data_IF_038869396800
#
_entry.id   IF_038869396800
#
_cell.length_a   1.000
_cell.length_b   1.000
_cell.length_c   1.000
_cell.angle_alpha   90.00
_cell.angle_beta   90.00
_cell.angle_gamma   90.00
#
_symmetry.space_group_name_H-M   'P 1'
#
loop_
_entity.id
_entity.type
_entity.pdbx_description
1 polymer ?
#
# COMPACT_ATOMS: atom_id res chain seq x y z
N UNK A 1 18.07 3.55 -10.54
CA UNK A 1 16.97 3.37 -9.23
C UNK A 1 16.76 4.71 -8.59
N UNK A 2 15.65 4.97 -8.59
CA UNK A 2 15.16 6.36 -7.84
C UNK A 2 15.41 6.18 -6.41
N UNK A 3 15.59 7.25 -5.64
CA UNK A 3 15.70 7.20 -4.39
C UNK A 3 14.99 7.74 -3.84
N UNK A 4 14.27 7.66 -2.29
CA UNK A 4 13.12 8.59 -1.83
C UNK A 4 13.15 9.83 -1.76
N UNK A 5 14.19 10.52 -1.42
CA UNK A 5 14.33 11.96 -2.17
C UNK A 5 14.69 12.35 -3.42
N UNK A 6 14.62 11.39 -4.52
CA UNK A 6 14.90 11.45 -5.49
C UNK A 6 13.18 11.75 -6.31
N UNK A 7 12.39 10.83 -6.12
CA UNK A 7 10.99 10.85 -6.04
C UNK A 7 10.57 12.14 -4.76
N UNK A 8 10.86 12.41 -3.74
CA UNK A 8 10.61 13.65 -3.27
C UNK A 8 10.63 14.74 -4.04
N UNK A 9 11.83 15.16 -4.66
CA UNK A 9 12.38 16.61 -5.74
C UNK A 9 11.32 16.62 -6.40
N UNK A 10 10.57 15.57 -7.42
CA UNK A 10 9.74 15.41 -8.46
C UNK A 10 8.42 15.27 -8.05
N UNK A 11 7.68 15.19 -7.26
CA UNK A 11 6.87 14.49 -6.66
C UNK A 11 6.35 15.99 -5.69
N UNK A 12 6.84 16.54 -5.30
CA UNK A 12 6.52 17.81 -4.03
C UNK A 12 5.86 18.82 -4.92
N UNK A 13 6.59 19.32 -6.08
CA UNK A 13 5.35 20.56 -6.68
C UNK A 13 4.58 20.00 -6.90
N UNK A 14 4.03 19.20 -7.34
CA UNK A 14 2.69 18.51 -7.63
C UNK A 14 1.67 18.17 -6.72
N UNK A 15 2.15 17.94 -6.01
CA UNK A 15 1.43 16.66 -4.66
C UNK A 15 1.10 18.56 -3.53
N UNK A 16 2.20 19.24 -3.44
CA UNK A 16 1.50 20.74 -2.83
C UNK A 16 3.17 21.75 -3.05
N UNK A 17 1.68 22.67 -4.03
CA UNK A 17 1.82 23.62 -5.36
C UNK A 17 1.36 25.09 -3.91
N UNK A 18 2.43 25.75 -4.05
CA UNK A 18 2.03 26.94 -3.66
C UNK A 18 1.07 27.51 -4.11
N UNK A 19 0.06 28.27 -3.59
CA UNK A 19 -1.13 29.33 -4.01
C UNK A 19 -0.29 30.32 -4.93
N UNK A 20 -1.19 30.19 -5.84
CA UNK A 20 -1.06 31.05 -7.24
C UNK A 20 -0.84 32.87 -6.85
N UNK A 21 -1.55 33.20 -5.58
CA UNK A 21 -1.00 34.39 -4.92
C UNK A 21 0.06 34.78 -4.30
N UNK A 22 0.91 33.57 -3.79
CA UNK A 22 2.03 33.61 -2.99
C UNK A 22 3.00 34.04 -3.52
N UNK A 23 3.78 35.37 -2.73
CA UNK A 23 5.14 35.94 -3.60
C UNK A 23 6.25 34.77 -3.95
N UNK A 24 7.27 34.82 -5.00
CA UNK A 24 7.57 33.64 -5.10
C UNK A 24 9.42 33.67 -4.79
N UNK A 25 9.92 34.91 -4.30
CA UNK A 25 10.65 34.75 -3.06
C UNK A 25 10.33 34.09 -1.52
N UNK A 26 9.05 34.09 -1.30
CA UNK A 26 9.04 32.92 -0.43
C UNK A 26 8.10 32.02 -0.61
N UNK A 27 8.05 31.61 -1.88
CA UNK A 27 7.79 30.24 -2.33
C UNK A 27 8.70 29.57 -2.48
N UNK A 28 10.13 29.73 -2.75
CA UNK A 28 11.91 29.58 -2.96
C UNK A 28 12.18 29.16 -1.65
N UNK A 29 11.37 28.94 -0.43
CA UNK A 29 12.21 28.62 0.96
C UNK A 29 11.41 27.73 1.31
N UNK A 30 10.09 27.59 0.90
CA UNK A 30 9.23 26.34 0.92
C UNK A 30 9.74 24.94 -0.07
N UNK A 31 10.24 25.18 -0.86
CA UNK A 31 10.67 23.58 -2.05
C UNK A 31 11.53 23.14 -0.70
N UNK A 32 12.36 23.30 -0.19
CA UNK A 32 13.27 22.07 0.51
C UNK A 32 12.21 21.53 1.60
N UNK A 33 11.44 22.31 2.12
CA UNK A 33 10.62 21.48 3.60
C UNK A 33 9.05 20.93 2.65
N UNK A 34 8.59 21.09 1.61
CA UNK A 34 7.96 20.14 0.98
C UNK A 34 8.87 19.04 0.28
N UNK A 35 9.90 19.28 -0.27
CA UNK A 35 10.71 17.85 -0.81
C UNK A 35 10.95 17.02 0.91
N UNK A 36 11.33 17.97 1.51
CA UNK A 36 11.29 16.86 3.25
C UNK A 36 10.45 16.68 3.65
N UNK A 37 9.34 17.01 3.33
CA UNK A 37 7.81 17.02 3.84
C UNK A 37 7.51 15.22 3.09
N UNK A 38 7.70 15.17 2.16
CA UNK A 38 7.03 14.08 0.89
C UNK A 38 8.28 13.07 1.07
N UNK A 39 9.53 13.26 0.98
CA UNK A 39 10.32 12.33 1.36
C UNK A 39 10.14 11.88 2.50
N UNK A 40 10.06 12.22 3.52
CA UNK A 40 9.53 11.50 5.12
C UNK A 40 8.17 10.85 5.03
N UNK A 41 7.05 11.25 4.15
CA UNK A 41 6.02 10.09 3.86
C UNK A 41 6.62 8.84 2.81
N UNK A 42 7.70 9.11 2.14
CA UNK A 42 8.03 7.78 1.38
C UNK A 42 8.69 6.69 2.07
N UNK A 43 9.53 7.99 2.65
CA UNK A 43 10.38 6.71 3.72
C UNK A 43 9.76 6.38 4.93
N UNK A 44 8.49 6.57 5.54
CA UNK A 44 7.81 5.99 6.37
C UNK A 44 6.88 4.74 5.40
N UNK A 45 5.87 5.19 4.44
CA UNK A 45 5.67 4.27 3.80
C UNK A 45 6.92 2.95 3.30
N UNK A 46 7.87 3.41 2.60
CA UNK A 46 8.92 2.16 2.45
C UNK A 46 8.83 1.56 3.52
N UNK A 47 8.71 2.01 4.66
CA UNK A 47 9.45 1.29 6.31
C UNK A 47 8.36 0.08 6.37
N UNK A 48 6.89 0.93 6.64
CA UNK A 48 5.63 -0.02 7.00
C UNK A 48 5.54 -1.17 5.81
N UNK A 49 5.92 -0.68 4.66
CA UNK A 49 5.88 -1.44 3.93
C UNK A 49 6.61 -2.97 3.76
N UNK A 50 8.53 -2.55 4.47
CA UNK A 50 8.87 -3.45 4.28
C UNK A 50 8.71 -4.39 5.64
N UNK A 51 7.93 -4.06 6.92
CA UNK A 51 7.97 -4.40 8.13
C UNK A 51 6.94 -5.13 7.90
N UNK A 52 5.65 -5.13 7.11
CA UNK A 52 4.78 -5.90 6.40
C UNK A 52 5.09 -7.42 5.75
N UNK A 53 5.83 -7.24 4.90
CA UNK A 53 6.81 -8.11 4.21
C UNK A 53 7.85 -8.97 4.98
N UNK A 54 8.20 -8.40 5.76
CA UNK A 54 9.21 -9.47 7.52
C UNK A 54 7.91 -10.17 7.99
N UNK A 55 6.62 -9.80 8.09
CA UNK A 55 5.35 -10.31 9.12
C UNK A 55 5.24 -11.39 7.64
N UNK A 56 4.83 -10.92 6.85
CA UNK A 56 4.44 -12.04 5.79
C UNK A 56 5.41 -13.46 5.55
N UNK A 57 6.88 -12.59 5.64
CA UNK A 57 7.77 -13.94 5.17
C UNK A 57 8.08 -14.65 6.72
N UNK A 58 7.51 -14.18 7.81
CA UNK A 58 7.77 -15.07 9.23
C UNK A 58 6.35 -16.03 9.21
N UNK A 59 5.24 -15.44 8.89
CA UNK A 59 3.93 -16.53 8.80
C UNK A 59 4.40 -17.74 7.54
N UNK A 60 5.38 -17.17 6.23
CA UNK A 60 5.24 -18.37 5.79
C UNK A 60 6.50 -19.45 5.92
N UNK A 61 7.68 -19.06 6.66
CA UNK A 61 8.18 -19.85 7.25
C UNK A 61 7.68 -20.85 8.62
N UNK A 62 6.85 -19.81 9.49
CA UNK A 62 6.08 -20.63 10.82
C UNK A 62 4.80 -21.94 9.52
N UNK A 63 4.16 -21.27 8.64
CA UNK A 63 3.70 -22.59 8.01
C UNK A 63 4.08 -23.67 7.30
N UNK A 64 5.20 -22.90 6.89
CA UNK A 64 5.90 -24.55 6.20
C UNK A 64 6.61 -25.34 7.35
N UNK A 65 6.96 -24.66 8.66
CA UNK A 65 7.49 -25.98 9.76
C UNK A 65 5.70 -26.72 10.43
N UNK A 66 4.74 -25.44 10.35
CA UNK A 66 3.53 -26.52 10.83
C UNK A 66 2.83 -27.44 10.00
N UNK A 67 3.18 -27.51 8.80
CA UNK A 67 3.34 -28.72 7.30
C UNK A 67 4.31 -29.73 7.91
N UNK A 68 5.82 -29.32 7.64
CA UNK A 68 6.52 -30.41 8.23
C UNK A 68 6.05 -31.12 9.29
N UNK A 69 5.89 -30.43 10.41
CA UNK A 69 5.54 -31.19 11.60
C UNK A 69 3.81 -32.06 11.44
N UNK A 70 3.16 -31.70 10.49
CA UNK A 70 2.01 -32.46 9.86
C UNK A 70 2.03 -33.76 9.30
N UNK A 71 3.47 -32.95 8.19
CA UNK A 71 3.66 -34.41 7.37
C UNK A 71 4.74 -35.76 8.30
N UNK A 72 5.56 -35.11 9.19
CA UNK A 72 6.06 -36.64 10.18
C UNK A 72 5.48 -36.99 10.56
N UNK A 73 4.52 -36.29 11.42
CA UNK A 73 3.74 -37.31 12.43
C UNK A 73 2.48 -37.84 11.39
N UNK A 74 1.76 -37.92 10.43
CA UNK A 74 1.25 -38.55 9.12
C UNK A 74 2.28 -39.76 8.73
N UNK A 75 3.75 -39.61 8.99
CA UNK A 75 4.29 -40.47 8.37
C UNK A 75 4.76 -41.61 9.72
N UNK A 76 4.96 -41.02 10.91
CA UNK A 76 4.82 -41.66 12.16
C UNK A 76 3.77 -42.90 12.36
N UNK A 77 2.50 -41.69 12.06
CA UNK A 77 1.06 -43.36 12.11
C UNK A 77 1.18 -44.05 11.53
N UNK A 78 2.01 -44.04 10.31
CA UNK A 78 1.86 -45.24 9.53
C UNK A 78 2.79 -46.10 9.50
N UNK A 79 3.85 -45.75 10.17
CA UNK A 79 5.10 -46.74 10.48
C UNK A 79 4.58 -47.73 11.81
N UNK A 80 4.01 -46.88 12.65
CA UNK A 80 3.40 -47.68 13.81
C UNK A 80 2.51 -48.71 13.54
N UNK A 81 1.25 -48.20 12.56
CA UNK A 81 0.27 -49.11 12.53
C UNK A 81 1.35 -50.78 11.81
N UNK A 82 2.12 -50.44 10.85
CA UNK A 82 2.65 -51.33 10.19
C UNK A 82 3.81 -52.48 11.09
N UNK A 83 4.46 -51.59 12.09
CA UNK A 83 5.05 -52.63 13.00
C UNK A 83 4.70 -53.64 14.18
N UNK A 84 3.07 -53.30 14.26
CA UNK A 84 2.19 -53.89 15.14
C UNK A 84 1.53 -55.07 14.72
N UNK A 85 1.61 -55.59 13.54
CA UNK A 85 1.19 -57.07 12.70
C UNK A 85 1.78 -58.49 13.46
N UNK A 86 2.96 -58.07 14.76
CA UNK A 86 3.18 -59.33 14.74
C UNK A 86 3.03 -59.60 16.77
N UNK A 87 1.67 -59.39 16.66
CA UNK A 87 1.87 -59.71 18.29
C UNK A 87 0.22 -59.60 18.91
N UNK A 88 -0.20 -60.47 18.36
CA UNK A 88 -1.76 -61.23 19.36
C UNK A 88 -1.81 -61.21 20.98
N UNK A 89 -1.92 -60.09 20.89
CA UNK A 89 -3.06 -59.60 22.47
C UNK A 89 -3.62 -58.50 22.69
N UNK A 90 -5.24 -58.74 22.55
CA UNK A 90 -6.16 -58.33 23.30
C UNK A 90 -6.09 -57.96 24.41
N UNK A 91 -5.03 -56.38 24.51
CA UNK A 91 -5.43 -55.65 26.10
C UNK A 91 -5.77 -53.95 25.27
N UNK A 92 -6.70 -53.48 26.37
CA UNK A 92 -7.13 -52.25 26.38
C UNK A 92 -5.85 -51.30 25.79
N UNK A 93 -5.49 -50.90 24.37
CA UNK A 93 -4.72 -50.09 24.06
C UNK A 93 -5.46 -48.58 23.23
N UNK A 94 -6.49 -47.76 24.30
CA UNK A 94 -6.73 -46.63 23.80
C UNK A 94 -5.29 -45.24 23.64
N UNK A 95 -5.12 -45.62 22.32
CA UNK A 95 -3.83 -44.23 22.14
C UNK A 95 -4.26 -43.37 21.02
N UNK A 96 -5.96 -42.85 20.68
CA UNK A 96 -6.22 -42.76 19.35
C UNK A 96 -6.70 -41.25 19.35
N UNK A 97 -7.07 -40.26 20.60
CA UNK A 97 -7.97 -39.11 20.27
C UNK A 97 -6.67 -37.90 20.72
N UNK A 98 -5.76 -38.36 21.38
CA UNK A 98 -4.70 -37.26 21.66
C UNK A 98 -4.17 -36.94 20.56
N UNK A 99 -3.26 -38.20 19.55
CA UNK A 99 -2.79 -37.90 18.54
C UNK A 99 -3.75 -37.30 17.36
N UNK A 100 -4.92 -37.66 17.39
CA UNK A 100 -6.13 -37.59 16.26
C UNK A 100 -6.42 -35.85 16.62
N UNK A 101 -6.70 -35.60 17.81
CA UNK A 101 -6.33 -33.69 18.22
C UNK A 101 -5.45 -33.32 18.17
N UNK A 102 -3.95 -33.95 17.96
CA UNK A 102 -2.90 -32.87 17.91
C UNK A 102 -3.26 -32.59 16.39
N UNK A 103 -3.67 -33.53 15.28
CA UNK A 103 -3.33 -33.45 13.98
C UNK A 103 -4.30 -32.47 13.13
N UNK A 104 -5.80 -32.12 14.06
CA UNK A 104 -6.23 -31.72 13.77
C UNK A 104 -6.09 -30.12 14.43
N UNK A 105 -5.39 -29.62 15.54
CA UNK A 105 -4.86 -28.86 15.90
C UNK A 105 -3.69 -28.28 14.86
N UNK A 106 -3.19 -28.87 14.31
CA UNK A 106 -2.09 -28.65 13.48
C UNK A 106 -2.51 -28.28 12.01
N UNK A 107 -4.02 -28.76 11.99
CA UNK A 107 -4.66 -28.17 10.66
C UNK A 107 -5.24 -27.22 10.80
N UNK A 108 -6.26 -26.83 11.38
CA UNK A 108 -6.26 -25.39 11.99
C UNK A 108 -5.33 -24.61 12.03
N UNK A 109 -4.20 -24.67 12.61
CA UNK A 109 -3.39 -24.12 12.93
C UNK A 109 -2.97 -23.54 11.55
N UNK A 110 -2.55 -24.27 10.41
CA UNK A 110 -2.11 -24.26 9.14
C UNK A 110 -2.88 -23.47 8.71
N UNK A 111 -4.37 -23.71 8.43
CA UNK A 111 -5.55 -22.96 8.11
C UNK A 111 -5.00 -21.50 8.10
N UNK A 112 -5.11 -20.77 9.85
CA UNK A 112 -5.24 -19.78 10.12
C UNK A 112 -4.12 -19.07 9.59
N UNK A 113 -2.98 -19.45 9.84
CA UNK A 113 -1.45 -19.26 9.29
C UNK A 113 -2.05 -18.72 7.37
N UNK A 114 -2.08 -19.34 6.88
CA UNK A 114 -2.77 -19.36 5.24
C UNK A 114 -3.49 -18.11 5.49
N UNK A 115 -4.78 -18.38 6.13
CA UNK A 115 -5.33 -16.89 5.99
C UNK A 115 -4.82 -15.53 6.23
N UNK A 116 -4.23 -15.25 7.50
CA UNK A 116 -3.60 -14.57 7.76
C UNK A 116 -2.44 -13.80 6.98
N UNK A 117 -1.74 -14.76 6.35
CA UNK A 117 -0.98 -14.23 5.52
C UNK A 117 -1.64 -13.88 4.42
N UNK A 118 -2.42 -14.12 3.55
CA UNK A 118 -3.49 -13.61 2.67
C UNK A 118 -4.29 -11.72 3.01
N UNK A 119 -4.79 -11.97 4.00
CA UNK A 119 -5.49 -10.99 4.59
C UNK A 119 -3.72 -9.94 5.08
N UNK A 120 -3.29 -10.28 5.55
CA UNK A 120 -2.09 -9.48 5.01
C UNK A 120 -1.36 -9.04 4.22
N UNK A 121 -1.31 -10.14 2.82
CA UNK A 121 -1.22 -9.52 1.46
C UNK A 121 -1.72 -8.73 0.88
N UNK A 122 -3.58 -8.71 0.94
CA UNK A 122 -4.56 -8.03 0.62
C UNK A 122 -4.36 -7.00 0.93
N UNK A 123 -3.76 -6.73 2.21
CA UNK A 123 -3.39 -5.17 2.60
C UNK A 123 -2.72 -4.37 2.34
N UNK A 124 -1.36 -4.56 1.54
CA UNK A 124 -0.20 -4.30 1.70
C UNK A 124 0.11 -3.32 0.47
N UNK A 125 -0.36 -3.48 -0.03
CA UNK A 125 -1.36 -2.25 -0.33
C UNK A 125 -2.82 -2.12 -1.59
N UNK A 126 -3.83 -1.26 -0.97
CA UNK A 126 -4.29 -0.56 -2.27
C UNK A 126 -3.57 0.05 -2.89
N UNK A 127 -2.91 0.52 -3.71
CA UNK A 127 -1.98 1.22 -4.69
C UNK A 127 -2.75 1.49 -5.46
N UNK A 128 -4.85 0.68 -5.64
CA UNK A 128 -5.77 1.39 -6.67
C UNK A 128 -5.78 2.38 -5.96
N UNK A 129 -5.10 3.24 -6.41
CA UNK A 129 -5.39 4.68 -7.17
C UNK A 129 -6.84 5.00 -7.67
N UNK A 130 -7.75 5.57 -6.74
CA UNK A 130 -8.92 6.31 -6.99
C UNK A 130 -8.77 6.90 -8.25
N UNK A 131 -8.72 7.18 -9.46
CA UNK A 131 -8.92 7.03 -10.70
C UNK A 131 -7.86 8.58 -10.88
N UNK A 132 -6.94 8.51 -11.60
CA UNK A 132 -6.26 9.74 -11.49
C UNK A 132 -6.43 10.61 -12.59
N UNK A 133 -7.94 10.90 -12.77
CA UNK A 133 -8.76 11.61 -13.88
C UNK A 133 -9.57 12.09 -13.47
N UNK A 134 -9.51 12.60 -12.18
CA UNK A 134 -10.39 13.86 -11.62
C UNK A 134 -10.30 15.22 -11.10
N UNK A 135 -8.94 15.59 -11.08
CA UNK A 135 -8.35 16.74 -10.29
C UNK A 135 -7.69 17.73 -11.74
N UNK A 136 -7.20 17.27 -13.25
CA UNK A 136 -6.47 18.32 -14.11
C UNK A 136 -8.04 19.36 -14.60
N UNK A 137 -8.23 20.21 -13.40
CA UNK A 137 -8.85 20.92 -14.08
C UNK A 137 -8.07 22.31 -13.87
N UNK A 138 -7.26 22.20 -14.75
CA UNK A 138 -6.27 23.42 -15.08
C UNK A 138 -6.72 23.61 -16.01
N UNK A 139 -7.85 23.87 -17.10
CA UNK A 139 -8.06 24.71 -18.23
C UNK A 139 -9.04 25.54 -18.27
N UNK A 140 -8.93 26.92 -17.44
CA UNK A 140 -9.77 27.87 -17.82
C UNK A 140 -8.64 29.06 -18.08
N UNK A 141 -7.95 28.77 -19.39
CA UNK A 141 -7.60 29.25 -20.77
C UNK A 141 -8.54 29.94 -21.25
N UNK A 142 -9.31 30.81 -21.08
CA UNK A 142 -10.28 31.71 -21.65
C UNK A 142 -10.34 33.34 -20.81
N UNK A 143 -9.73 34.35 -21.24
CA UNK A 143 -9.94 34.72 -22.59
C UNK A 143 -9.02 36.12 -22.23
N UNK A 144 -8.12 35.92 -23.61
CA UNK A 144 -7.35 36.77 -24.35
C UNK A 144 -7.52 36.69 -25.63
N UNK A 145 -8.23 37.02 -26.16
CA UNK A 145 -8.50 37.83 -27.89
C UNK A 145 -9.48 38.69 -28.06
N UNK A 146 -8.74 40.01 -28.62
CA UNK A 146 -9.20 40.68 -29.57
C UNK A 146 -10.54 41.68 -29.04
N UNK A 147 -9.97 42.95 -29.07
CA UNK A 147 -11.18 43.94 -30.04
C UNK A 147 -10.04 45.21 -30.00
N UNK A 148 -8.86 45.32 -31.47
CA UNK A 148 -8.18 46.47 -31.74
C UNK A 148 -9.20 46.80 -33.14
N UNK A 149 -9.92 47.88 -33.18
CA UNK A 149 -10.55 48.88 -34.35
C UNK A 149 -12.16 49.26 -34.26
N UNK A 150 -12.29 50.58 -34.03
CA UNK A 150 -12.93 51.50 -34.90
C UNK A 150 -14.47 51.07 -34.63
N UNK A 151 -15.23 52.16 -33.11
CA UNK A 151 -16.51 52.55 -33.56
C UNK A 151 -16.40 54.06 -33.72
N UNK A 152 -16.18 54.82 -33.95
CA UNK A 152 -16.44 56.44 -33.82
C UNK A 152 -18.20 56.80 -33.74
N UNK A 153 -18.25 57.41 -32.84
CA UNK A 153 -19.35 58.40 -33.06
C UNK A 153 -19.85 59.02 -31.39
N UNK A 154 -20.12 60.12 -31.72
CA UNK A 154 -20.80 61.39 -30.97
C UNK A 154 -20.29 62.11 -29.99
N UNK A 155 -19.64 63.58 -29.67
CA UNK A 155 -19.87 64.61 -29.35
C UNK A 155 -20.83 64.49 -28.37
N UNK A 156 -20.10 65.22 -27.38
CA UNK A 156 -20.75 66.85 -26.91
C UNK A 156 -19.96 67.73 -25.92
N UNK A 157 -19.19 68.67 -26.45
CA UNK A 157 -18.60 69.84 -25.61
C UNK A 157 -19.41 71.14 -26.24
N UNK A 158 -19.62 71.37 -25.40
CA UNK A 158 -20.22 73.02 -25.13
C UNK A 158 -19.67 74.20 -25.26
N UNK A 159 -19.33 75.09 -25.85
CA UNK A 159 -18.59 75.93 -26.07
C UNK A 159 -18.80 77.30 -25.30
N UNK A 160 -17.75 77.86 -24.70
CA UNK A 160 -17.48 79.40 -23.82
C UNK A 160 -17.06 80.74 -24.88
N UNK A 161 -17.43 81.17 -25.93
CA UNK A 161 -16.69 82.35 -26.43
C UNK A 161 -17.21 83.50 -25.12
N UNK A 162 -16.32 84.11 -24.81
CA UNK A 162 -15.74 85.39 -25.77
C UNK A 162 -14.68 86.15 -25.06
#
# INVERSE_FOLDING_TARGET
>A
RMSPNSLAIVFAPCILRCPDSADPLMSMKDVAKTTTCVEMLINEQIRSYNEKLEEIEQLEHAEALAVNQLKLKRQNTVHEKKCSDLTVVPENDEPLDSDTEAEKNLMERIKSIKQEKEDLACRLPELEQPGSDQDNLDSEASLSSESLLDERCNNLEPEGQY
#
